data_IF_360645292264
#
_entry.id   IF_360645292264
#
_cell.length_a   1.000
_cell.length_b   1.000
_cell.length_c   1.000
_cell.angle_alpha   90.00
_cell.angle_beta   90.00
_cell.angle_gamma   90.00
#
_symmetry.space_group_name_H-M   'P 1'
#
loop_
_entity.id
_entity.type
_entity.pdbx_description
1 polymer ?
#
# COMPACT_ATOMS: atom_id res chain seq x y z
N UNK A 1 3.13 -12.31 -24.28
CA UNK A 1 2.24 -13.22 -24.58
C UNK A 1 1.41 -14.05 -25.94
N UNK A 2 1.17 -15.29 -26.14
CA UNK A 2 0.81 -15.73 -27.10
C UNK A 2 -0.65 -15.42 -26.95
N UNK A 3 -1.43 -15.03 -28.47
CA UNK A 3 -2.78 -14.87 -28.61
C UNK A 3 -3.89 -15.66 -28.30
N UNK A 4 -3.13 -17.01 -28.49
CA UNK A 4 -3.51 -18.58 -28.25
C UNK A 4 -4.14 -18.42 -26.85
N UNK A 5 -3.59 -17.94 -25.82
CA UNK A 5 -3.84 -18.58 -24.37
C UNK A 5 -4.53 -18.21 -23.58
N UNK A 6 -5.21 -16.65 -24.20
CA UNK A 6 -6.65 -15.86 -23.57
C UNK A 6 -7.41 -16.62 -24.42
N UNK A 7 -7.45 -16.92 -25.32
CA UNK A 7 -8.49 -18.14 -25.73
C UNK A 7 -8.73 -19.28 -25.26
N UNK A 8 -7.70 -20.16 -25.30
CA UNK A 8 -7.06 -21.05 -24.60
C UNK A 8 -7.77 -21.12 -23.07
N UNK A 9 -7.41 -20.25 -22.36
CA UNK A 9 -8.40 -19.75 -20.75
C UNK A 9 -9.92 -19.25 -20.97
N UNK A 10 -10.00 -18.90 -22.06
CA UNK A 10 -11.57 -18.39 -22.07
C UNK A 10 -12.53 -19.85 -22.55
N UNK A 11 -11.87 -21.42 -23.19
CA UNK A 11 -12.60 -22.28 -23.36
C UNK A 11 -12.45 -23.07 -22.08
N UNK A 12 -11.45 -23.12 -21.15
CA UNK A 12 -11.16 -23.67 -20.39
C UNK A 12 -12.91 -23.04 -19.14
N UNK A 13 -13.09 -21.81 -19.36
CA UNK A 13 -13.82 -21.46 -18.49
C UNK A 13 -15.08 -21.95 -19.22
N UNK A 14 -15.35 -21.76 -20.28
CA UNK A 14 -16.53 -22.06 -21.13
C UNK A 14 -16.80 -23.66 -20.87
N UNK A 15 -15.39 -24.82 -20.59
CA UNK A 15 -15.56 -25.99 -19.96
C UNK A 15 -16.13 -26.65 -18.83
N UNK A 16 -15.79 -25.05 -17.88
CA UNK A 16 -16.54 -25.06 -16.43
C UNK A 16 -17.51 -25.08 -16.25
N UNK A 17 -18.37 -23.93 -17.31
CA UNK A 17 -19.68 -23.50 -16.82
C UNK A 17 -20.24 -24.73 -17.74
N UNK A 18 -19.74 -25.40 -18.78
CA UNK A 18 -21.15 -26.17 -19.39
C UNK A 18 -20.72 -27.61 -18.09
N UNK A 19 -19.81 -27.79 -17.13
CA UNK A 19 -19.64 -28.93 -16.43
C UNK A 19 -20.85 -28.33 -15.19
N UNK A 20 -20.90 -26.97 -15.07
CA UNK A 20 -21.76 -26.64 -13.65
C UNK A 20 -23.10 -26.69 -14.60
N UNK A 21 -23.57 -26.59 -15.82
CA UNK A 21 -24.63 -26.58 -16.23
C UNK A 21 -25.06 -27.56 -16.45
N UNK A 22 -24.05 -28.29 -16.62
CA UNK A 22 -24.78 -30.53 -16.55
C UNK A 22 -25.39 -31.07 -15.36
N UNK A 23 -24.82 -29.98 -14.15
CA UNK A 23 -25.22 -30.74 -12.85
C UNK A 23 -26.63 -29.53 -12.62
N UNK A 24 -26.74 -28.57 -12.80
CA UNK A 24 -27.99 -27.87 -12.44
C UNK A 24 -29.22 -28.34 -13.57
N UNK A 25 -28.90 -29.05 -14.54
CA UNK A 25 -29.83 -29.51 -15.33
C UNK A 25 -30.22 -30.64 -14.52
N UNK A 26 -29.60 -31.41 -14.01
CA UNK A 26 -30.04 -32.70 -13.15
C UNK A 26 -31.52 -31.79 -11.96
N UNK A 27 -31.20 -31.08 -11.58
CA UNK A 27 -32.19 -29.94 -10.77
C UNK A 27 -33.41 -29.53 -11.47
N UNK A 28 -33.23 -29.39 -12.72
CA UNK A 28 -34.27 -28.81 -13.60
C UNK A 28 -35.18 -29.90 -14.24
N UNK A 29 -34.91 -31.22 -14.08
CA UNK A 29 -35.67 -31.97 -14.41
C UNK A 29 -36.79 -32.35 -13.53
N UNK A 30 -37.06 -32.06 -12.44
CA UNK A 30 -38.39 -32.22 -11.55
C UNK A 30 -39.45 -31.13 -12.37
N UNK A 31 -40.37 -31.02 -12.97
CA UNK A 31 -41.56 -30.32 -13.25
C UNK A 31 -41.95 -28.93 -12.73
N UNK A 32 -40.63 -28.72 -11.53
CA UNK A 32 -41.52 -27.43 -10.72
C UNK A 32 -41.11 -25.75 -10.62
N UNK A 33 -42.17 -24.87 -10.24
CA UNK A 33 -41.88 -23.73 -10.75
C UNK A 33 -40.16 -22.74 -10.29
N UNK A 34 -39.48 -24.06 -9.24
CA UNK A 34 -38.46 -23.89 -8.92
C UNK A 34 -37.41 -23.97 -10.04
N UNK A 35 -37.92 -25.60 -10.72
CA UNK A 35 -36.70 -25.86 -11.34
C UNK A 35 -36.95 -25.13 -12.97
N UNK A 36 -37.54 -24.22 -13.25
CA UNK A 36 -37.55 -23.29 -14.66
C UNK A 36 -37.06 -22.30 -14.11
N UNK A 37 -37.36 -21.17 -12.64
CA UNK A 37 -35.92 -20.27 -12.89
C UNK A 37 -34.54 -21.22 -12.53
N UNK A 38 -34.36 -22.14 -12.15
CA UNK A 38 -32.76 -22.74 -12.49
C UNK A 38 -33.07 -23.21 -13.87
N UNK A 39 -33.44 -23.13 -14.72
CA UNK A 39 -33.28 -23.56 -15.90
C UNK A 39 -32.67 -22.12 -16.49
N UNK A 40 -33.47 -21.19 -16.38
CA UNK A 40 -33.93 -19.95 -16.93
C UNK A 40 -31.99 -19.32 -16.59
N UNK A 41 -31.83 -19.35 -15.53
CA UNK A 41 -30.46 -19.32 -14.81
C UNK A 41 -29.35 -19.75 -15.52
N UNK A 42 -29.84 -20.83 -16.09
CA UNK A 42 -28.42 -21.77 -16.32
C UNK A 42 -28.59 -21.33 -18.25
N UNK A 43 -29.42 -20.77 -18.63
CA UNK A 43 -29.46 -20.59 -20.13
C UNK A 43 -28.60 -19.03 -20.05
N UNK A 44 -28.87 -17.88 -18.97
CA UNK A 44 -28.21 -16.83 -19.14
C UNK A 44 -27.18 -17.30 -18.72
N UNK A 45 -26.51 -18.52 -17.54
CA UNK A 45 -24.59 -18.53 -17.86
C UNK A 45 -24.23 -19.50 -18.86
N UNK A 46 -25.08 -20.07 -19.69
CA UNK A 46 -24.46 -20.35 -20.90
C UNK A 46 -24.79 -19.42 -21.88
N UNK A 47 -25.49 -18.58 -21.77
CA UNK A 47 -25.07 -17.41 -22.64
C UNK A 47 -23.98 -16.23 -22.35
N UNK A 48 -23.77 -16.08 -21.45
CA UNK A 48 -22.71 -14.84 -20.69
C UNK A 48 -21.24 -15.69 -20.67
N UNK A 49 -21.33 -16.93 -20.99
CA UNK A 49 -19.90 -18.24 -21.22
C UNK A 49 -19.43 -18.05 -22.86
N UNK A 50 -20.56 -18.22 -23.52
CA UNK A 50 -20.54 -17.56 -24.87
C UNK A 50 -20.11 -16.51 -25.22
N UNK A 51 -20.43 -15.37 -24.83
CA UNK A 51 -20.05 -13.82 -24.80
C UNK A 51 -19.12 -13.83 -24.41
N UNK A 52 -18.53 -14.15 -22.99
CA UNK A 52 -16.77 -14.06 -22.54
C UNK A 52 -16.28 -14.68 -23.61
N UNK A 53 -16.37 -16.23 -24.48
CA UNK A 53 -15.31 -16.74 -25.26
C UNK A 53 -15.34 -15.44 -26.68
N UNK A 54 -16.51 -14.78 -26.84
CA UNK A 54 -15.93 -13.88 -28.47
C UNK A 54 -15.48 -12.99 -28.04
N UNK A 55 -16.05 -12.77 -26.84
CA UNK A 55 -15.23 -11.38 -26.33
C UNK A 55 -13.58 -11.63 -26.47
N UNK A 56 -12.92 -12.55 -25.59
CA UNK A 56 -11.52 -13.21 -26.02
C UNK A 56 -11.07 -13.82 -27.24
N UNK A 57 -12.33 -14.22 -28.23
CA UNK A 57 -11.71 -14.19 -29.38
C UNK A 57 -11.38 -13.10 -30.12
N UNK A 58 -12.12 -12.20 -29.89
CA UNK A 58 -12.07 -10.24 -30.56
C UNK A 58 -10.63 -9.88 -29.76
N UNK A 59 -10.79 -9.80 -28.60
CA UNK A 59 -9.81 -8.94 -28.12
C UNK A 59 -8.73 -9.58 -27.71
N UNK A 60 -8.59 -11.09 -27.77
CA UNK A 60 -7.06 -11.55 -27.86
C UNK A 60 -6.19 -10.97 -28.85
N UNK A 61 -6.35 -11.00 -29.52
CA UNK A 61 -5.34 -10.25 -30.74
C UNK A 61 -4.64 -8.60 -30.73
N UNK A 62 -5.41 -7.93 -29.24
CA UNK A 62 -5.44 -6.57 -29.15
C UNK A 62 -5.06 -6.33 -27.81
N UNK A 63 -4.42 -7.83 -27.06
CA UNK A 63 -5.62 -7.32 -25.57
C UNK A 63 -4.24 -6.61 -24.56
N UNK A 64 -2.87 -6.06 -25.32
CA UNK A 64 -2.36 -4.83 -24.96
C UNK A 64 -3.39 -3.91 -24.52
N UNK A 65 -4.90 -3.03 -25.38
CA UNK A 65 -5.32 -2.05 -25.47
C UNK A 65 -6.23 -2.37 -24.08
N UNK A 66 -5.85 -1.04 -23.51
CA UNK A 66 -7.12 -1.26 -21.85
C UNK A 66 -8.51 -1.40 -22.10
N UNK A 67 -9.31 -0.54 -23.43
CA UNK A 67 -10.08 -0.69 -23.25
C UNK A 67 -11.26 -2.43 -24.03
N UNK A 68 -10.14 -3.19 -25.00
CA UNK A 68 -10.21 -4.71 -24.70
C UNK A 68 -10.39 -5.49 -22.92
N UNK A 69 -9.24 -5.50 -22.45
CA UNK A 69 -8.91 -5.65 -21.19
C UNK A 69 -9.98 -5.15 -20.40
N UNK A 70 -10.56 -3.84 -20.72
CA UNK A 70 -11.90 -3.40 -19.83
C UNK A 70 -13.38 -4.36 -19.89
N UNK A 71 -13.56 -4.59 -21.37
CA UNK A 71 -14.77 -5.66 -21.93
C UNK A 71 -13.90 -6.88 -21.72
N UNK A 72 -13.29 -7.55 -21.70
CA UNK A 72 -13.04 -8.90 -21.52
C UNK A 72 -13.34 -8.99 -19.52
N UNK A 73 -13.02 -8.08 -18.94
CA UNK A 73 -13.17 -7.66 -17.43
C UNK A 73 -14.86 -7.92 -17.38
N UNK A 74 -15.50 -6.95 -17.75
CA UNK A 74 -16.81 -7.21 -17.84
C UNK A 74 -17.79 -8.45 -18.64
N UNK A 75 -17.10 -9.18 -19.19
CA UNK A 75 -17.60 -10.06 -19.76
C UNK A 75 -17.60 -11.34 -18.63
N UNK A 76 -16.60 -11.12 -18.02
CA UNK A 76 -16.11 -12.13 -17.28
C UNK A 76 -16.83 -12.12 -15.65
N UNK A 77 -17.12 -10.79 -15.29
CA UNK A 77 -17.94 -10.44 -13.92
C UNK A 77 -19.58 -10.60 -14.45
N UNK A 78 -19.76 -10.50 -15.35
CA UNK A 78 -21.40 -11.29 -15.93
C UNK A 78 -21.56 -12.74 -16.07
N UNK A 79 -20.34 -13.25 -16.28
CA UNK A 79 -20.57 -14.89 -16.41
C UNK A 79 -20.89 -14.69 -15.07
N UNK A 80 -19.89 -14.72 -13.67
CA UNK A 80 -19.80 -14.89 -12.53
C UNK A 80 -21.36 -14.38 -11.62
N UNK A 81 -21.34 -13.45 -12.39
CA UNK A 81 -22.59 -13.35 -11.64
C UNK A 81 -23.74 -14.16 -11.80
N UNK A 82 -24.08 -14.52 -13.26
CA UNK A 82 -25.25 -15.62 -13.63
C UNK A 82 -24.87 -16.86 -13.19
N UNK A 83 -23.56 -16.97 -12.75
CA UNK A 83 -23.14 -18.46 -11.82
C UNK A 83 -23.81 -18.49 -10.41
N UNK A 84 -23.34 -17.08 -9.92
CA UNK A 84 -24.07 -16.72 -8.78
C UNK A 84 -25.46 -16.92 -8.75
N UNK A 85 -26.31 -16.14 -9.37
CA UNK A 85 -27.57 -16.37 -9.77
C UNK A 85 -28.05 -17.85 -10.03
N UNK A 86 -27.47 -18.46 -10.17
CA UNK A 86 -27.94 -19.95 -10.56
C UNK A 86 -27.78 -20.74 -9.46
N UNK A 87 -26.83 -20.68 -8.64
CA UNK A 87 -26.58 -20.78 -7.10
C UNK A 87 -27.78 -20.54 -6.38
N UNK A 88 -28.00 -19.35 -6.62
CA UNK A 88 -28.99 -19.11 -5.44
C UNK A 88 -30.52 -19.34 -5.70
N UNK A 89 -30.46 -19.48 -7.02
CA UNK A 89 -32.20 -20.22 -7.29
C UNK A 89 -31.68 -21.35 -7.21
N UNK A 90 -30.75 -22.24 -7.11
CA UNK A 90 -30.69 -23.91 -7.04
C UNK A 90 -31.05 -24.13 -5.31
N UNK A 91 -30.48 -23.31 -4.36
CA UNK A 91 -30.79 -23.20 -2.67
C UNK A 91 -32.18 -24.30 -2.93
N UNK A 92 -33.19 -23.71 -3.53
CA UNK A 92 -34.43 -24.22 -2.25
C UNK A 92 -34.48 -25.79 -3.03
N UNK A 93 -34.16 -26.08 -4.27
CA UNK A 93 -33.85 -27.70 -4.58
C UNK A 93 -33.19 -28.42 -3.90
N UNK A 94 -32.05 -28.00 -3.68
CA UNK A 94 -30.50 -27.77 -2.93
C UNK A 94 -30.94 -28.90 -1.32
N UNK A 95 -32.02 -27.47 -0.66
CA UNK A 95 -32.45 -28.08 0.50
C UNK A 95 -33.70 -29.09 0.84
N UNK A 96 -33.79 -30.21 -0.55
CA UNK A 96 -33.90 -31.65 -0.02
C UNK A 96 -33.35 -32.38 -0.09
N UNK A 97 -33.25 -33.50 0.92
CA UNK A 97 -32.80 -34.50 1.27
C UNK A 97 -32.30 -35.46 0.34
N UNK A 98 -33.22 -35.05 -1.18
CA UNK A 98 -33.04 -36.23 -2.26
C UNK A 98 -31.64 -35.21 -3.61
N UNK A 99 -31.14 -34.29 -2.73
CA UNK A 99 -30.18 -33.78 -3.65
C UNK A 99 -29.14 -33.52 -3.20
N UNK A 100 -28.43 -33.94 -1.93
CA UNK A 100 -27.32 -33.64 -1.11
C UNK A 100 -26.37 -33.77 -1.80
N UNK A 101 -25.87 -35.16 -2.73
CA UNK A 101 -24.70 -35.20 -3.11
C UNK A 101 -24.49 -33.89 -4.69
N UNK A 102 -25.56 -33.42 -4.59
CA UNK A 102 -25.95 -32.31 -5.95
C UNK A 102 -25.46 -31.13 -5.63
N UNK A 103 -25.69 -30.93 -4.50
CA UNK A 103 -25.53 -29.86 -3.35
C UNK A 103 -23.58 -29.80 -3.57
N UNK A 104 -22.59 -30.77 -3.14
CA UNK A 104 -21.57 -30.21 -2.97
C UNK A 104 -20.62 -30.19 -4.72
N UNK A 105 -21.18 -31.04 -5.53
CA UNK A 105 -20.92 -31.04 -6.67
C UNK A 105 -21.23 -29.13 -7.50
N UNK A 106 -22.61 -29.50 -7.08
CA UNK A 106 -22.22 -27.83 -7.61
C UNK A 106 -21.62 -26.88 -7.05
N UNK A 107 -21.52 -26.37 -5.69
CA UNK A 107 -20.31 -25.99 -5.54
C UNK A 107 -19.41 -26.16 -5.52
N UNK A 108 -18.88 -27.33 -5.82
CA UNK A 108 -17.76 -27.43 -6.55
C UNK A 108 -17.42 -27.09 -7.65
N UNK A 109 -18.09 -27.12 -9.04
CA UNK A 109 -18.35 -26.62 -9.85
C UNK A 109 -18.25 -25.36 -9.74
N UNK A 110 -19.09 -24.26 -9.10
CA UNK A 110 -18.62 -22.95 -9.13
C UNK A 110 -17.24 -22.43 -8.58
N UNK A 111 -17.46 -22.95 -7.68
CA UNK A 111 -16.14 -23.07 -6.92
C UNK A 111 -14.58 -23.03 -8.16
N UNK A 112 -14.93 -24.15 -8.84
CA UNK A 112 -13.85 -24.71 -10.11
C UNK A 112 -14.01 -23.30 -11.32
N UNK A 113 -14.89 -23.02 -11.65
CA UNK A 113 -15.46 -21.73 -12.43
C UNK A 113 -14.95 -20.41 -11.79
N UNK A 114 -15.13 -19.81 -10.38
CA UNK A 114 -14.45 -18.71 -10.54
C UNK A 114 -12.67 -18.93 -10.48
N UNK A 115 -12.13 -19.72 -10.60
CA UNK A 115 -10.89 -20.23 -10.09
C UNK A 115 -10.58 -20.19 -11.86
N UNK A 116 -11.32 -20.48 -12.69
CA UNK A 116 -10.54 -20.51 -13.96
C UNK A 116 -10.98 -19.08 -14.33
N UNK A 117 -11.78 -18.41 -13.98
CA UNK A 117 -12.26 -16.90 -14.56
C UNK A 117 -11.37 -16.00 -13.52
N UNK A 118 -10.33 -16.10 -12.51
CA UNK A 118 -9.87 -15.76 -12.23
C UNK A 118 -7.98 -15.71 -12.85
N UNK A 119 -7.64 -16.87 -13.51
CA UNK A 119 -6.53 -17.38 -13.83
C UNK A 119 -7.00 -16.48 -15.57
N UNK A 120 -7.97 -16.53 -16.11
CA UNK A 120 -8.38 -16.11 -16.69
C UNK A 120 -7.62 -14.60 -17.27
N UNK A 121 -8.62 -13.94 -15.50
CA UNK A 121 -8.36 -12.48 -15.55
C UNK A 121 -6.69 -11.98 -14.91
N UNK A 122 -6.15 -12.57 -14.81
CA UNK A 122 -4.54 -13.02 -14.40
C UNK A 122 -3.77 -12.69 -15.64
N UNK A 123 -3.82 -13.61 -16.53
CA UNK A 123 -3.65 -13.51 -17.50
C UNK A 123 -3.48 -12.69 -18.86
N UNK A 124 -4.23 -12.03 -18.75
CA UNK A 124 -3.77 -10.31 -19.19
C UNK A 124 -3.79 -9.32 -18.36
N UNK A 125 -3.98 -9.49 -16.70
CA UNK A 125 -3.51 -8.45 -15.74
C UNK A 125 -1.63 -8.37 -15.74
N UNK A 126 -1.36 -9.77 -15.86
CA UNK A 126 0.44 -9.67 -16.04
C UNK A 126 1.31 -9.25 -16.89
N UNK A 127 0.71 -8.52 -18.25
CA UNK A 127 1.16 -7.75 -19.21
C UNK A 127 1.54 -6.25 -18.56
N UNK A 128 0.67 -5.80 -17.68
CA UNK A 128 0.89 -4.50 -17.29
C UNK A 128 -0.23 -4.24 -16.00
N UNK A 129 0.09 -3.91 -15.05
CA UNK A 129 -0.62 -3.82 -13.58
C UNK A 129 -1.44 -2.52 -14.44
N UNK A 130 -2.73 -2.71 -14.49
CA UNK A 130 -3.86 -1.99 -15.04
C UNK A 130 -3.34 -0.52 -15.86
N UNK A 131 -3.52 0.02 -17.10
CA UNK A 131 -3.10 1.04 -16.93
C UNK A 131 -3.80 2.34 -16.32
N UNK A 132 -4.73 1.73 -16.04
CA UNK A 132 -5.80 2.39 -15.27
C UNK A 132 -5.37 2.28 -13.63
N UNK A 133 -4.47 1.73 -13.00
CA UNK A 133 -3.92 1.19 -11.97
C UNK A 133 -2.64 2.25 -12.04
N UNK A 134 -1.60 2.15 -13.38
CA UNK A 134 -0.69 3.13 -13.32
C UNK A 134 -0.89 4.26 -12.95
N UNK A 135 -2.10 4.50 -13.89
CA UNK A 135 -2.67 6.28 -13.47
C UNK A 135 -2.81 6.42 -13.24
N UNK A 136 -3.44 6.08 -12.17
CA UNK A 136 -4.40 6.28 -10.80
C UNK A 136 -3.06 6.86 -9.52
N UNK A 137 -2.27 5.43 -9.50
CA UNK A 137 -0.60 5.56 -8.87
C UNK A 137 0.12 6.92 -9.19
N UNK A 138 -0.21 7.42 -10.91
CA UNK A 138 0.79 8.06 -11.47
C UNK A 138 0.03 9.79 -11.14
N UNK A 139 -1.19 9.83 -10.62
CA UNK A 139 -2.07 11.07 -9.95
C UNK A 139 -2.11 11.20 -8.79
N UNK A 140 -2.21 9.99 -7.56
CA UNK A 140 -1.72 10.00 -6.63
C UNK A 140 -0.36 10.21 -6.36
N UNK A 141 0.92 10.35 -6.61
CA UNK A 141 1.89 10.30 -7.07
C UNK A 141 2.39 12.17 -6.89
N UNK A 142 1.46 12.19 -8.02
CA UNK A 142 1.67 13.80 -8.51
C UNK A 142 0.81 14.50 -7.50
N UNK A 143 -0.30 14.24 -7.22
CA UNK A 143 -0.80 15.06 -5.86
C UNK A 143 -0.19 14.72 -4.50
N UNK A 144 0.70 13.99 -4.47
CA UNK A 144 1.51 13.40 -3.24
C UNK A 144 2.73 14.61 -3.62
N UNK A 145 3.19 14.60 -4.84
CA UNK A 145 4.56 15.55 -5.04
C UNK A 145 4.27 16.95 -5.19
N UNK A 146 3.06 17.38 -5.34
CA UNK A 146 2.04 18.92 -5.65
C UNK A 146 1.84 19.44 -4.29
N UNK A 147 1.58 18.16 -3.00
CA UNK A 147 1.56 18.47 -1.73
C UNK A 147 2.76 18.64 -0.82
N UNK A 148 4.18 17.79 -0.92
CA UNK A 148 4.93 17.90 -0.75
C UNK A 148 6.05 19.57 -1.34
N UNK A 149 5.27 19.84 -2.37
CA UNK A 149 6.80 20.91 -2.86
C UNK A 149 5.38 22.22 -2.41
N UNK A 150 4.17 22.28 -1.91
CA UNK A 150 3.40 23.48 -0.92
C UNK A 150 3.88 23.31 0.52
N UNK A 151 4.23 21.73 0.83
CA UNK A 151 4.62 21.93 2.00
C UNK A 151 5.88 22.81 2.28
N UNK A 152 7.24 22.49 1.55
CA UNK A 152 8.22 23.22 0.96
C UNK A 152 8.11 25.17 1.25
N UNK A 153 6.84 25.31 1.19
CA UNK A 153 6.30 26.45 1.00
C UNK A 153 6.17 27.27 2.79
N UNK A 154 5.36 26.15 3.03
CA UNK A 154 5.14 26.15 4.51
C UNK A 154 6.54 25.92 5.47
N UNK A 155 7.25 25.37 5.25
CA UNK A 155 8.95 25.06 6.15
C UNK A 155 9.53 26.38 5.55
N UNK A 156 9.24 26.96 4.54
CA UNK A 156 9.98 28.59 4.27
C UNK A 156 9.25 29.55 5.07
N UNK A 157 7.81 29.02 6.02
CA UNK A 157 7.46 29.88 7.08
C UNK A 157 8.19 29.58 8.22
N UNK A 158 8.54 28.39 8.33
CA UNK A 158 9.15 27.84 9.89
C UNK A 158 10.86 28.18 9.73
N UNK A 159 11.39 28.95 8.86
CA UNK A 159 12.64 28.99 8.52
C UNK A 159 12.53 30.01 8.88
N UNK A 160 11.66 30.99 8.73
CA UNK A 160 11.57 32.35 8.91
C UNK A 160 10.92 32.62 10.57
N UNK A 161 9.97 31.85 11.15
CA UNK A 161 10.24 31.99 12.36
C UNK A 161 11.14 31.50 13.08
N UNK A 162 12.06 30.47 12.95
CA UNK A 162 13.23 30.00 13.61
C UNK A 162 14.52 31.48 13.55
N UNK A 163 14.01 32.08 12.57
CA UNK A 163 15.22 33.22 12.05
C UNK A 163 14.88 34.62 12.52
N UNK A 164 13.76 34.63 13.52
CA UNK A 164 13.35 35.77 14.09
C UNK A 164 14.00 36.01 15.51
N UNK A 165 14.60 36.77 15.99
CA UNK A 165 14.87 37.33 17.45
C UNK A 165 14.22 36.38 18.38
N UNK A 166 14.37 35.54 19.51
CA UNK A 166 14.56 34.98 20.84
C UNK A 166 13.13 36.97 21.71
N UNK A 167 12.15 36.16 21.50
CA UNK A 167 11.20 36.89 22.37
C UNK A 167 11.47 37.04 24.14
N UNK A 168 11.59 37.90 24.54
CA UNK A 168 12.07 38.03 26.12
C UNK A 168 11.17 38.30 27.07
N UNK A 169 9.95 39.00 26.50
CA UNK A 169 8.85 39.34 27.09
C UNK A 169 7.36 38.63 26.60
N UNK A 170 7.17 38.20 27.55
CA UNK A 170 5.88 37.14 27.65
C UNK A 170 4.89 37.36 28.30
N UNK A 171 4.30 39.03 28.50
CA UNK A 171 3.46 39.50 29.60
C UNK A 171 2.14 38.44 28.36
N UNK A 172 1.07 37.87 29.25
CA UNK A 172 0.19 37.39 28.82
C UNK A 172 -0.21 36.47 27.81
N UNK A 173 1.17 35.23 27.52
CA UNK A 173 0.75 34.66 26.70
C UNK A 173 0.75 33.27 27.69
N UNK A 174 -0.27 31.79 27.70
CA UNK A 174 0.21 30.84 28.24
C UNK A 174 1.50 29.89 27.41
N UNK A 175 2.72 30.10 28.32
CA UNK A 175 3.76 29.39 27.50
C UNK A 175 3.28 27.61 27.60
N UNK A 176 3.52 27.10 26.48
CA UNK A 176 3.74 25.40 26.42
C UNK A 176 4.43 25.56 27.72
N UNK A 177 4.34 23.74 28.32
CA UNK A 177 5.65 23.55 29.21
C UNK A 177 6.62 22.45 28.57
N UNK A 178 7.68 22.22 29.31
CA UNK A 178 8.82 21.55 28.25
C UNK A 178 8.11 19.99 28.52
N UNK A 179 6.94 19.67 28.94
CA UNK A 179 6.27 18.36 28.94
C UNK A 179 5.19 18.22 27.21
N UNK A 180 4.70 19.51 27.44
CA UNK A 180 4.07 20.05 25.73
C UNK A 180 4.89 19.63 24.97
N UNK A 181 5.81 20.85 25.09
CA UNK A 181 7.01 20.76 23.79
C UNK A 181 7.56 18.94 23.39
N UNK A 182 8.11 18.04 24.47
CA UNK A 182 8.39 17.15 24.31
C UNK A 182 7.68 16.04 23.59
N UNK A 183 5.73 16.16 24.00
CA UNK A 183 5.04 15.64 23.42
C UNK A 183 4.58 15.91 21.90
N UNK A 184 4.66 17.29 21.57
CA UNK A 184 4.82 17.58 19.99
C UNK A 184 5.97 17.25 19.51
N UNK A 185 7.32 17.13 19.68
CA UNK A 185 8.20 16.38 19.09
C UNK A 185 8.15 14.78 19.24
N UNK A 186 7.63 14.35 19.91
CA UNK A 186 7.30 12.79 19.65
C UNK A 186 5.92 12.35 19.18
N UNK A 187 5.45 13.41 19.07
CA UNK A 187 4.26 13.55 18.19
C UNK A 187 4.51 13.67 16.20
N UNK A 188 5.79 14.96 16.11
CA UNK A 188 6.30 14.83 14.83
C UNK A 188 7.28 13.37 14.59
N UNK A 189 8.11 13.46 15.50
CA UNK A 189 8.50 11.35 15.33
C UNK A 189 7.45 10.28 14.66
N UNK A 190 6.76 10.14 15.39
CA UNK A 190 5.38 9.81 14.68
C UNK A 190 5.12 9.83 13.61
N UNK A 191 4.33 11.36 13.28
CA UNK A 191 4.58 11.12 11.47
C UNK A 191 5.67 10.98 10.65
N UNK A 192 6.93 11.15 10.61
CA UNK A 192 7.45 10.97 10.10
C UNK A 192 8.03 9.76 9.87
N UNK A 193 7.77 8.66 11.01
CA UNK A 193 7.40 7.27 11.05
C UNK A 193 6.12 6.81 9.90
N UNK A 194 5.37 7.45 10.16
CA UNK A 194 4.06 7.31 9.43
C UNK A 194 4.55 7.29 8.05
N UNK A 195 4.99 8.95 7.47
CA UNK A 195 6.05 8.98 6.11
C UNK A 195 6.52 8.08 5.16
N UNK A 196 7.74 7.48 6.32
CA UNK A 196 8.60 6.63 6.10
C UNK A 196 8.05 4.86 5.77
N UNK A 197 7.19 4.52 6.65
CA UNK A 197 5.94 3.84 6.03
C UNK A 197 5.31 3.39 5.20
N UNK A 198 4.76 4.77 4.76
CA UNK A 198 3.57 4.75 3.82
C UNK A 198 4.31 4.73 2.52
N UNK A 199 5.54 5.21 2.04
CA UNK A 199 6.33 4.96 0.87
C UNK A 199 7.42 3.83 1.20
N UNK A 200 7.37 3.33 2.21
CA UNK A 200 8.60 1.78 1.89
C UNK A 200 8.13 0.95 0.82
N UNK A 201 7.25 0.61 0.64
CA UNK A 201 7.09 -0.31 -0.72
C UNK A 201 6.93 0.72 -1.74
N UNK A 202 7.60 0.59 -2.91
CA UNK A 202 7.89 1.45 -3.63
C UNK A 202 7.08 0.55 -4.86
N UNK A 203 6.80 -0.68 -4.81
CA UNK A 203 6.12 -0.45 -5.98
C UNK A 203 4.60 -0.32 -5.63
N UNK A 204 3.70 -0.58 -4.33
CA UNK A 204 2.91 0.03 -3.78
C UNK A 204 2.56 1.17 -2.46
N UNK A 205 2.75 2.33 -2.91
CA UNK A 205 3.24 3.44 -1.75
C UNK A 205 1.63 3.86 -1.49
N UNK A 206 1.40 4.21 0.02
CA UNK A 206 0.38 4.64 0.10
C UNK A 206 0.57 5.81 0.12
N UNK A 207 0.20 6.74 -0.74
CA UNK A 207 0.50 8.15 -1.59
C UNK A 207 -0.72 8.58 -0.07
N UNK A 208 -1.93 8.15 0.18
CA UNK A 208 -3.16 8.86 0.76
C UNK A 208 -2.71 9.48 2.42
N UNK A 209 -1.80 7.54 3.03
CA UNK A 209 -1.35 8.21 4.75
C UNK A 209 -0.06 9.29 4.80
N UNK A 210 0.40 9.22 3.63
CA UNK A 210 1.90 9.81 3.10
C UNK A 210 1.27 11.40 3.24
N UNK A 211 0.29 11.67 2.55
CA UNK A 211 -0.04 12.77 2.02
C UNK A 211 -0.88 13.52 3.66
N UNK A 212 -1.60 12.85 4.56
CA UNK A 212 -2.06 13.03 5.49
C UNK A 212 -1.27 13.48 6.18
N UNK A 213 0.28 12.51 6.88
CA UNK A 213 1.25 12.77 7.60
C UNK A 213 2.18 13.50 7.19
N UNK A 214 2.41 14.34 6.01
CA UNK A 214 3.13 15.22 5.54
C UNK A 214 2.56 16.55 6.10
N UNK A 215 0.66 16.76 5.52
CA UNK A 215 -0.25 17.77 6.17
C UNK A 215 0.10 17.79 7.44
N UNK A 216 -0.33 17.15 8.36
CA UNK A 216 -0.06 17.04 9.74
C UNK A 216 1.17 17.78 9.95
N UNK A 217 2.31 17.59 9.44
CA UNK A 217 3.72 17.53 9.85
C UNK A 217 3.84 19.66 9.60
N UNK A 218 3.54 19.80 8.79
CA UNK A 218 3.57 21.30 8.32
C UNK A 218 3.09 22.09 9.33
N UNK A 219 1.18 21.37 9.86
CA UNK A 219 1.25 22.56 10.61
C UNK A 219 1.43 22.44 11.90
N UNK A 220 2.39 21.16 12.50
CA UNK A 220 2.55 21.12 13.76
C UNK A 220 4.25 21.88 14.07
N UNK A 221 5.00 21.59 13.03
CA UNK A 221 6.37 22.04 13.30
C UNK A 221 6.45 23.55 13.48
N UNK A 222 5.78 24.47 12.50
CA UNK A 222 5.60 26.09 13.49
C UNK A 222 5.41 25.74 14.59
N UNK A 223 4.52 25.30 15.19
CA UNK A 223 4.20 25.77 16.93
C UNK A 223 5.33 24.98 17.67
N UNK A 224 6.42 23.98 16.95
CA UNK A 224 7.03 23.57 18.03
C UNK A 224 8.15 24.51 18.01
N UNK A 225 8.44 25.09 16.82
CA UNK A 225 9.55 26.13 16.62
C UNK A 225 9.57 27.36 17.67
N UNK A 226 8.16 27.39 17.41
CA UNK A 226 7.58 28.80 18.67
C UNK A 226 7.64 28.38 19.68
N UNK A 227 7.77 26.99 20.52
CA UNK A 227 7.38 26.65 21.41
C UNK A 227 8.66 26.55 22.11
N UNK A 228 9.56 25.51 21.54
CA UNK A 228 11.16 25.71 21.61
C UNK A 228 11.66 27.03 22.28
N UNK A 229 11.68 27.60 21.06
CA UNK A 229 12.17 29.25 21.18
C UNK A 229 11.82 29.88 22.24
N UNK A 230 10.36 29.63 22.67
CA UNK A 230 10.43 30.38 23.89
C UNK A 230 10.95 30.20 25.11
N UNK A 231 10.91 28.77 25.51
CA UNK A 231 11.66 27.95 26.48
C UNK A 231 13.05 27.82 26.57
N UNK A 232 13.74 28.35 25.36
CA UNK A 232 14.94 27.95 25.23
C UNK A 232 15.43 29.76 25.62
N UNK A 233 14.79 30.91 25.53
CA UNK A 233 15.14 31.50 25.77
C UNK A 233 15.67 32.02 27.32
N UNK A 234 15.31 31.28 28.51
CA UNK A 234 15.46 31.28 29.92
C UNK A 234 17.11 30.22 30.15
N UNK A 235 17.64 29.92 28.67
CA UNK A 235 18.78 28.61 28.75
C UNK A 235 20.28 29.25 28.55
N UNK A 236 20.86 28.86 28.79
CA UNK A 236 22.22 29.54 29.16
C UNK A 236 22.80 29.56 27.38
N UNK A 237 23.82 30.26 27.24
CA UNK A 237 24.06 30.84 25.82
C UNK A 237 24.65 29.49 24.68
N UNK A 238 25.56 28.36 25.07
CA UNK A 238 25.80 27.32 24.92
C UNK A 238 24.55 26.32 25.15
N UNK A 239 23.80 25.82 25.62
CA UNK A 239 22.32 25.25 25.08
C UNK A 239 21.42 25.65 24.35
N UNK A 240 21.31 26.88 24.47
CA UNK A 240 20.26 28.10 23.17
C UNK A 240 21.24 27.81 21.90
N UNK A 241 22.41 27.90 21.76
CA UNK A 241 23.23 27.84 20.32
C UNK A 241 22.77 26.16 19.78
N UNK A 242 23.05 25.29 20.97
CA UNK A 242 22.47 23.55 20.40
C UNK A 242 21.37 23.49 19.92
N UNK A 243 20.07 23.59 20.77
CA UNK A 243 18.80 23.65 20.41
C UNK A 243 18.34 24.43 19.11
N UNK A 244 18.91 25.55 19.07
CA UNK A 244 19.18 26.22 17.67
C UNK A 244 19.64 25.58 16.42
N UNK A 245 20.06 25.03 16.11
CA UNK A 245 20.90 24.08 15.37
C UNK A 245 20.33 22.81 15.69
N UNK A 246 19.50 22.29 16.39
CA UNK A 246 19.04 20.83 16.18
C UNK A 246 17.74 20.93 15.52
N UNK A 247 17.25 22.33 15.99
CA UNK A 247 15.48 22.61 15.40
C UNK A 247 16.00 22.99 13.67
N UNK A 248 17.53 23.33 13.45
CA UNK A 248 17.47 23.63 12.09
C UNK A 248 17.90 22.26 11.48
N UNK A 249 18.32 21.50 11.70
CA UNK A 249 19.17 20.10 11.53
C UNK A 249 17.37 19.29 11.43
N UNK A 250 16.49 19.36 12.32
CA UNK A 250 15.18 19.00 12.03
C UNK A 250 14.46 19.84 10.85
N UNK A 251 14.43 20.71 10.82
CA UNK A 251 13.45 21.23 9.68
C UNK A 251 14.59 20.90 8.43
N UNK A 252 15.37 21.09 8.15
CA UNK A 252 15.84 20.29 7.14
C UNK A 252 16.19 19.06 6.90
N UNK A 253 16.04 18.42 7.49
CA UNK A 253 15.69 16.72 7.61
C UNK A 253 14.70 16.54 7.23
N UNK A 254 13.94 17.07 8.00
CA UNK A 254 12.19 16.95 7.40
C UNK A 254 12.09 17.14 5.98
N UNK A 255 12.65 18.22 5.24
CA UNK A 255 12.67 18.76 4.02
C UNK A 255 13.23 17.54 3.10
N UNK A 256 13.96 17.02 3.64
CA UNK A 256 14.98 15.83 2.74
C UNK A 256 14.15 14.00 2.83
N UNK A 257 13.13 14.40 4.40
CA UNK A 257 12.34 13.03 3.53
C UNK A 257 11.11 13.49 2.63
N UNK A 258 10.74 14.34 2.82
CA UNK A 258 9.41 14.76 1.68
C UNK A 258 9.70 15.32 0.23
N UNK A 259 11.13 15.37 0.26
CA UNK A 259 11.95 15.56 -1.51
C UNK A 259 11.72 14.23 -1.27
N UNK A 260 12.48 12.94 -0.72
CA UNK A 260 13.17 11.67 -0.93
C UNK A 260 11.43 10.99 -0.82
N UNK A 261 10.68 10.73 -0.06
CA UNK A 261 9.72 9.97 -0.01
C UNK A 261 8.82 10.26 -1.23
N UNK A 262 8.95 11.41 -2.32
CA UNK A 262 8.18 11.64 -3.71
C UNK A 262 8.85 11.52 -4.54
N UNK A 263 10.31 11.22 -4.63
CA UNK A 263 11.67 10.74 -5.74
C UNK A 263 11.64 9.62 -5.23
N UNK A 264 12.07 8.64 -6.57
CA UNK A 264 12.16 7.07 -6.59
C UNK A 264 13.89 6.88 -6.11
N UNK A 265 14.76 8.07 -6.01
CA UNK A 265 16.15 7.84 -6.36
C UNK A 265 16.70 8.70 -4.97
N UNK A 266 16.13 8.80 -3.78
CA UNK A 266 16.96 9.75 -2.72
C UNK A 266 16.63 8.37 -1.59
N UNK A 267 17.89 9.15 -0.63
CA UNK A 267 18.16 8.35 0.24
C UNK A 267 17.01 8.33 2.17
N UNK A 268 15.42 8.49 1.95
CA UNK A 268 14.69 8.41 2.45
C UNK A 268 15.53 8.08 3.93
N UNK A 269 15.99 7.28 4.30
CA UNK A 269 16.54 6.80 5.64
C UNK A 269 17.16 7.14 5.96
N UNK A 270 18.62 7.87 5.04
CA UNK A 270 19.58 8.89 5.82
C UNK A 270 18.71 9.89 6.06
N UNK A 271 17.60 10.47 5.41
CA UNK A 271 16.64 11.76 5.92
C UNK A 271 16.13 11.31 7.61
N UNK A 272 15.69 10.62 7.32
CA UNK A 272 15.43 9.55 8.44
C UNK A 272 16.00 9.54 9.40
N UNK A 273 17.08 9.01 9.50
CA UNK A 273 18.07 9.36 10.63
C UNK A 273 18.76 10.80 11.50
N UNK A 274 18.91 11.53 9.92
CA UNK A 274 19.24 12.83 10.58
C UNK A 274 18.32 13.64 11.42
N UNK A 275 17.03 13.23 10.83
CA UNK A 275 15.68 13.58 11.78
C UNK A 275 15.63 13.32 13.06
N UNK A 276 16.05 11.70 13.05
CA UNK A 276 15.74 10.84 14.15
C UNK A 276 16.99 11.62 15.57
N UNK A 277 18.30 11.82 15.01
CA UNK A 277 19.17 12.80 15.91
C UNK A 277 19.01 13.82 16.52
N UNK A 278 18.20 14.68 15.32
CA UNK A 278 18.25 16.08 15.83
C UNK A 278 16.84 16.28 16.77
N UNK A 279 16.23 15.30 16.64
CA UNK A 279 14.10 15.30 17.13
C UNK A 279 14.80 14.60 18.99
N UNK A 280 15.88 13.59 18.73
CA UNK A 280 15.90 12.97 20.34
C UNK A 280 17.24 13.99 21.35
N UNK A 281 17.80 14.14 20.68
CA UNK A 281 18.46 15.83 21.28
C UNK A 281 17.71 16.94 21.65
N UNK A 282 17.06 17.24 20.82
CA UNK A 282 15.80 18.10 21.53
C UNK A 282 14.48 17.54 22.16
N UNK A 283 14.73 16.28 22.16
CA UNK A 283 13.27 15.82 23.09
C UNK A 283 14.20 15.71 24.34
N UNK A 284 15.69 15.33 24.59
CA UNK A 284 16.10 14.80 26.13
C UNK A 284 16.28 16.02 26.69
N UNK A 285 16.28 17.56 26.17
CA UNK A 285 16.33 18.64 26.93
C UNK A 285 15.37 18.92 27.33
N UNK A 286 14.06 18.37 26.84
CA UNK A 286 12.49 18.92 27.40
C UNK A 286 12.02 17.84 28.42
N UNK A 287 12.63 16.63 28.22
CA UNK A 287 12.15 15.37 28.95
C UNK A 287 13.53 14.65 29.08
N UNK A 288 14.64 14.70 30.33
CA UNK A 288 15.60 14.44 30.71
C UNK A 288 15.33 12.68 31.39
N UNK A 289 14.02 12.49 31.47
CA UNK A 289 13.89 11.26 32.44
C UNK A 289 13.37 9.62 31.92
N UNK A 290 14.18 9.38 30.39
CA UNK A 290 13.41 8.60 29.88
C UNK A 290 14.31 6.95 30.24
N UNK A 291 13.88 6.11 30.31
CA UNK A 291 15.03 5.19 31.02
C UNK A 291 15.63 4.37 29.75
N UNK A 292 16.52 4.20 29.12
CA UNK A 292 17.23 3.61 27.94
C UNK A 292 17.20 2.50 27.89
N UNK A 293 17.22 1.31 28.70
CA UNK A 293 17.17 -0.06 28.34
C UNK A 293 16.13 -0.35 27.18
N UNK A 294 14.95 -0.04 26.90
CA UNK A 294 13.80 -0.57 26.34
C UNK A 294 13.95 0.13 25.23
N UNK A 295 14.42 1.38 24.85
CA UNK A 295 14.90 2.07 23.38
C UNK A 295 16.33 1.44 23.30
N UNK A 296 17.17 1.06 23.79
CA UNK A 296 18.40 0.60 23.11
C UNK A 296 17.95 -1.04 22.76
N UNK A 297 17.74 -1.98 23.69
CA UNK A 297 16.75 -3.20 22.72
C UNK A 297 16.04 -2.79 21.58
N UNK A 298 15.64 -2.43 21.53
CA UNK A 298 14.54 -1.57 20.12
C UNK A 298 15.40 -1.30 19.19
N UNK A 299 16.57 -0.43 19.54
CA UNK A 299 17.76 -0.29 18.13
C UNK A 299 18.45 -1.68 18.11
N UNK A 300 18.67 -2.32 18.76
CA UNK A 300 19.53 -3.12 18.43
C UNK A 300 18.74 -4.26 17.65
N UNK A 301 17.47 -4.36 17.80
CA UNK A 301 17.11 -5.70 17.71
C UNK A 301 16.21 -5.16 16.06
N UNK A 302 16.20 -3.68 15.85
CA UNK A 302 16.15 -3.62 14.58
C UNK A 302 17.10 -3.41 13.66
N UNK A 303 18.61 -2.87 14.27
CA UNK A 303 20.11 -3.24 13.70
C UNK A 303 20.02 -4.50 13.20
N UNK A 304 19.58 -5.78 13.79
CA UNK A 304 19.90 -6.34 13.73
C UNK A 304 19.82 -7.05 12.94
N UNK A 305 17.75 -7.02 12.41
CA UNK A 305 16.79 -7.03 11.61
C UNK A 305 17.47 -7.02 10.22
N UNK A 306 18.08 -5.74 10.05
CA UNK A 306 18.60 -5.12 8.59
C UNK A 306 19.90 -5.58 8.36
N UNK A 307 20.61 -5.78 9.26
CA UNK A 307 21.78 -6.66 9.15
C UNK A 307 21.45 -7.94 8.25
N UNK A 308 21.24 -8.85 8.80
CA UNK A 308 20.61 -9.87 8.54
C UNK A 308 19.38 -10.29 7.17
N UNK A 309 18.54 -9.38 7.49
CA UNK A 309 18.05 -9.21 5.62
C UNK A 309 19.28 -9.03 5.03
N UNK A 310 20.28 -7.94 4.83
CA UNK A 310 20.94 -7.21 4.20
C UNK A 310 21.96 -8.43 3.47
N UNK A 311 22.74 -9.49 4.48
CA UNK A 311 22.95 -11.01 4.53
C UNK A 311 22.18 -11.48 3.54
N UNK A 312 20.97 -11.77 3.59
CA UNK A 312 20.05 -12.41 2.98
C UNK A 312 19.82 -11.97 1.65
N UNK A 313 19.59 -10.98 1.38
CA UNK A 313 19.48 -10.37 0.15
C UNK A 313 20.79 -10.90 -0.65
N UNK A 314 22.21 -10.66 -0.15
CA UNK A 314 23.31 -10.98 -0.96
C UNK A 314 23.25 -12.63 -1.36
N UNK A 315 22.62 -13.02 -0.53
CA UNK A 315 22.45 -14.56 -1.18
C UNK A 315 21.06 -14.85 -2.21
N UNK A 316 19.74 -13.99 -2.03
CA UNK A 316 19.30 -13.96 -2.82
C UNK A 316 19.73 -13.45 -4.25
N UNK A 317 20.32 -12.61 -4.38
CA UNK A 317 20.94 -12.26 -5.86
C UNK A 317 21.67 -13.02 -6.21
N UNK A 318 22.56 -13.93 -5.46
CA UNK A 318 23.04 -15.11 -6.02
C UNK A 318 21.97 -15.97 -6.33
N UNK A 319 21.25 -16.33 -5.81
CA UNK A 319 20.43 -17.72 -5.95
C UNK A 319 19.53 -17.16 -7.32
N UNK A 320 19.18 -15.51 -7.33
CA UNK A 320 18.02 -14.93 -8.65
C UNK A 320 18.70 -15.39 -9.91
N UNK A 321 20.36 -15.10 -10.19
CA UNK A 321 20.88 -15.18 -10.72
C UNK A 321 21.70 -16.62 -11.66
N UNK A 322 21.68 -17.94 -10.44
CA UNK A 322 21.86 -18.76 -11.08
C UNK A 322 20.32 -19.16 -11.88
N UNK A 323 19.09 -19.00 -11.07
CA UNK A 323 17.96 -19.29 -11.17
C UNK A 323 17.62 -18.68 -13.00
N UNK A 324 17.58 -17.70 -13.08
CA UNK A 324 17.14 -17.26 -14.37
C UNK A 324 16.08 -16.49 -14.76
N UNK A 325 15.58 -16.00 -15.44
CA UNK A 325 14.44 -16.02 -16.25
C UNK A 325 13.18 -14.77 -15.15
N UNK A 326 12.48 -15.34 -16.00
CA UNK A 326 11.11 -14.26 -14.95
C UNK A 326 11.22 -14.65 -13.63
N UNK A 327 11.28 -16.25 -12.49
CA UNK A 327 11.72 -16.59 -11.91
C UNK A 327 12.83 -15.94 -10.57
N UNK A 328 13.93 -15.82 -11.84
CA UNK A 328 14.74 -14.73 -10.83
C UNK A 328 14.86 -13.55 -10.55
N UNK A 329 14.13 -13.51 -11.74
CA UNK A 329 13.71 -11.33 -11.68
C UNK A 329 12.54 -11.11 -10.36
N UNK A 330 11.87 -12.02 -10.12
CA UNK A 330 10.91 -11.54 -9.36
C UNK A 330 11.54 -12.20 -7.91
N UNK A 331 12.40 -13.09 -7.87
CA UNK A 331 13.30 -13.31 -6.97
C UNK A 331 13.66 -12.41 -6.32
N UNK A 332 14.79 -11.49 -7.06
CA UNK A 332 15.71 -10.35 -7.07
C UNK A 332 14.60 -9.29 -6.16
N UNK A 333 13.65 -9.05 -6.45
CA UNK A 333 12.47 -8.05 -6.81
C UNK A 333 12.13 -8.15 -4.91
N UNK A 334 11.36 -9.20 -4.93
CA UNK A 334 11.19 -9.63 -3.54
C UNK A 334 12.29 -9.45 -2.57
N UNK A 335 13.12 -9.91 -3.42
CA UNK A 335 14.44 -9.46 -2.19
C UNK A 335 15.03 -8.33 -1.46
N UNK A 336 15.24 -7.41 -2.77
CA UNK A 336 15.18 -5.74 -2.94
C UNK A 336 13.79 -5.84 -1.64
N UNK A 337 12.66 -5.43 -2.32
CA UNK A 337 11.66 -5.14 -1.32
C UNK A 337 11.64 -5.36 0.31
N UNK A 338 12.05 -6.69 0.78
CA UNK A 338 12.29 -7.42 2.13
C UNK A 338 13.28 -6.28 2.33
N UNK A 339 14.12 -5.95 2.04
CA UNK A 339 15.61 -5.18 2.71
C UNK A 339 15.33 -3.99 2.81
N UNK A 340 14.61 -3.22 1.58
CA UNK A 340 14.00 -1.68 1.87
C UNK A 340 12.71 -2.05 3.42
N UNK A 341 12.38 -2.54 2.92
CA UNK A 341 11.24 -3.19 4.82
C UNK A 341 12.30 -2.93 5.96
N UNK A 342 13.31 -3.35 6.09
CA UNK A 342 14.25 -4.02 6.90
C UNK A 342 15.18 -2.84 7.38
N UNK A 343 15.03 -1.65 6.12
CA UNK A 343 16.14 -0.26 6.33
C UNK A 343 14.60 0.99 6.89
N UNK A 344 13.37 0.57 6.99
CA UNK A 344 12.55 1.38 7.20
C UNK A 344 11.91 1.08 8.74
N UNK A 345 11.81 -0.20 8.68
CA UNK A 345 11.99 -0.83 10.24
C UNK A 345 12.87 0.13 11.20
N UNK A 346 14.68 0.04 10.60
CA UNK A 346 15.34 1.10 11.41
C UNK A 346 15.38 2.14 11.72
N UNK A 347 14.77 2.88 10.74
CA UNK A 347 15.21 4.03 10.18
C UNK A 347 13.39 4.51 11.37
N UNK A 348 12.40 3.82 11.63
CA UNK A 348 11.09 4.22 12.17
C UNK A 348 11.43 3.78 13.53
N UNK A 349 12.25 2.93 14.37
CA UNK A 349 13.13 3.11 15.44
C UNK A 349 14.17 3.76 15.88
N UNK A 350 14.62 4.40 15.15
CA UNK A 350 15.51 5.60 15.22
C UNK A 350 14.86 6.83 15.38
N UNK A 351 13.86 6.81 14.84
CA UNK A 351 12.98 8.17 14.47
C UNK A 351 11.56 7.91 16.43
N UNK A 352 11.20 7.38 16.20
CA UNK A 352 10.29 6.78 17.73
C UNK A 352 10.88 6.40 18.77
#
# INVERSE_FOLDING_TARGET
MTTNEITDLAKDVGDKTSLLLMQANKLAESKSEQAFAVDEAGVRCADAARDLLLCAMLTSPTIHEPHCQSALTAAAETLSSSAQHLMTNSKPLLEQPTYQHLTDELHAGNTDLNKALDRLKQAYASENGSESDKILRQQQRLKFMTTTGNANKYLGNADKELSKPLVTDHKGISLATEDDVAKRIAKLKGIIAAVVLATTDRDKPDYASAELAVGTMYTLLPSVIRDVKALTANKDAETRDKIMTDLKNLLDAAREICASASSDNEDLNGAGAKFAEASNDLYNVFNPQVSPVIEDQIMDDAAAACTLTSEMLANVYQLAEEIGGEPGSMLDSKGAATADAAKALLTIAQVT
#
